data_IF_725969553973
#
_entry.id   IF_725969553973
#
_cell.length_a   1.000
_cell.length_b   1.000
_cell.length_c   1.000
_cell.angle_alpha   90.00
_cell.angle_beta   90.00
_cell.angle_gamma   90.00
#
_symmetry.space_group_name_H-M   'P 1'
#
loop_
_entity.id
_entity.type
_entity.pdbx_description
1 polymer ?
#
# COMPACT_ATOMS: atom_id res chain seq x y z
N UNK A 1 4.54 -44.47 -85.95
CA UNK A 1 4.31 -44.69 -84.77
C UNK A 1 5.27 -44.33 -83.90
N UNK A 2 6.16 -43.20 -83.75
CA UNK A 2 6.89 -43.26 -83.09
C UNK A 2 6.35 -41.30 -82.26
N UNK A 3 5.77 -40.93 -82.22
CA UNK A 3 5.34 -39.27 -82.39
C UNK A 3 4.51 -39.00 -81.16
N UNK A 4 3.18 -40.34 -81.25
CA UNK A 4 2.52 -40.26 -80.02
C UNK A 4 3.04 -40.14 -78.47
N UNK A 5 4.25 -41.07 -78.57
CA UNK A 5 4.63 -41.68 -77.20
C UNK A 5 5.59 -40.01 -76.80
N UNK A 6 6.17 -39.38 -77.46
CA UNK A 6 6.97 -38.31 -77.46
C UNK A 6 6.28 -36.82 -76.58
N UNK A 7 5.03 -37.00 -76.88
CA UNK A 7 4.03 -35.73 -77.05
C UNK A 7 3.58 -36.19 -75.61
N UNK A 8 2.95 -37.89 -75.65
CA UNK A 8 2.80 -38.22 -74.42
C UNK A 8 4.19 -38.07 -72.88
N UNK A 9 4.80 -38.12 -73.11
CA UNK A 9 6.21 -37.75 -72.57
C UNK A 9 6.44 -36.88 -72.08
N UNK A 10 6.69 -35.71 -73.15
CA UNK A 10 6.41 -34.48 -72.67
C UNK A 10 5.30 -33.56 -71.50
N UNK A 11 4.11 -34.31 -71.89
CA UNK A 11 2.86 -33.74 -71.35
C UNK A 11 3.10 -33.65 -69.59
N UNK A 12 3.81 -35.59 -69.34
CA UNK A 12 3.64 -36.01 -68.20
C UNK A 12 4.64 -35.40 -67.71
N UNK A 13 5.97 -34.72 -68.52
CA UNK A 13 7.25 -34.07 -67.83
C UNK A 13 6.24 -32.77 -67.08
N UNK A 14 5.43 -32.13 -67.82
CA UNK A 14 5.10 -30.97 -67.66
C UNK A 14 4.05 -30.86 -66.46
N UNK A 15 3.01 -32.03 -66.52
CA UNK A 15 2.29 -32.00 -64.98
C UNK A 15 3.07 -32.27 -64.07
N UNK A 16 4.46 -33.02 -64.27
CA UNK A 16 4.88 -33.60 -62.80
C UNK A 16 6.02 -32.57 -62.28
N UNK A 17 6.07 -31.62 -63.41
CA UNK A 17 7.22 -30.40 -62.80
C UNK A 17 6.64 -29.11 -61.92
N UNK A 18 5.17 -29.22 -62.84
CA UNK A 18 3.99 -27.93 -62.34
C UNK A 18 3.72 -28.60 -60.76
N UNK A 19 3.28 -29.95 -61.05
CA UNK A 19 3.31 -30.65 -59.71
C UNK A 19 3.93 -30.64 -58.48
N UNK A 20 5.36 -30.62 -58.62
CA UNK A 20 6.74 -29.99 -57.79
C UNK A 20 6.64 -28.68 -57.48
N UNK A 21 6.33 -27.91 -58.18
CA UNK A 21 6.27 -26.47 -58.26
C UNK A 21 5.31 -25.84 -57.46
N UNK A 22 4.03 -26.33 -57.48
CA UNK A 22 2.92 -26.94 -56.53
C UNK A 22 3.68 -26.69 -55.41
N UNK A 23 3.67 -28.27 -55.16
CA UNK A 23 4.07 -28.89 -54.19
C UNK A 23 5.26 -28.12 -52.77
N UNK A 24 6.28 -27.07 -53.74
CA UNK A 24 7.83 -26.21 -53.60
C UNK A 24 6.77 -24.89 -52.59
N UNK A 25 6.06 -24.27 -53.53
CA UNK A 25 5.24 -22.89 -52.46
C UNK A 25 4.26 -23.59 -51.53
N UNK A 26 3.73 -24.84 -51.49
CA UNK A 26 3.00 -25.07 -50.51
C UNK A 26 4.05 -25.16 -49.11
N UNK A 27 5.00 -25.76 -49.71
CA UNK A 27 5.98 -25.81 -48.14
C UNK A 27 6.72 -24.50 -47.52
N UNK A 28 7.13 -23.62 -48.92
CA UNK A 28 7.45 -23.00 -48.50
C UNK A 28 6.56 -21.96 -47.38
N UNK A 29 5.14 -21.77 -48.09
CA UNK A 29 4.11 -21.36 -47.27
C UNK A 29 3.61 -21.47 -46.07
N UNK A 30 4.41 -23.22 -45.55
CA UNK A 30 3.99 -23.43 -44.49
C UNK A 30 4.82 -23.03 -43.55
N UNK A 31 6.38 -23.45 -43.70
CA UNK A 31 7.22 -22.44 -42.71
C UNK A 31 7.51 -21.73 -42.78
N UNK A 32 6.56 -20.82 -44.05
CA UNK A 32 6.27 -19.18 -43.10
C UNK A 32 5.64 -18.84 -42.17
N UNK A 33 4.59 -19.55 -42.49
CA UNK A 33 3.14 -19.23 -41.47
C UNK A 33 3.26 -19.98 -40.00
N UNK A 34 4.14 -21.00 -39.71
CA UNK A 34 5.35 -21.46 -38.50
C UNK A 34 6.23 -20.68 -37.90
N UNK A 35 6.73 -20.46 -38.79
CA UNK A 35 7.62 -19.08 -38.31
C UNK A 35 7.19 -17.95 -37.64
N UNK A 36 6.27 -17.30 -38.35
CA UNK A 36 5.32 -16.17 -37.98
C UNK A 36 4.35 -16.64 -36.83
N UNK A 37 3.87 -17.61 -36.64
CA UNK A 37 3.34 -17.77 -35.37
C UNK A 37 4.48 -18.04 -34.34
N UNK A 38 5.69 -18.60 -34.47
CA UNK A 38 6.39 -18.46 -33.08
C UNK A 38 6.82 -17.45 -32.72
N UNK A 39 7.30 -16.47 -34.17
CA UNK A 39 7.93 -14.97 -33.14
C UNK A 39 6.45 -14.44 -32.88
N UNK A 40 5.73 -14.45 -33.11
CA UNK A 40 4.06 -14.01 -32.69
C UNK A 40 4.16 -14.36 -30.95
N UNK A 41 4.58 -15.47 -30.78
CA UNK A 41 4.39 -16.43 -29.40
C UNK A 41 5.39 -16.02 -28.63
N UNK A 42 6.35 -15.79 -29.20
CA UNK A 42 7.84 -15.08 -28.48
C UNK A 42 7.72 -13.82 -27.81
N UNK A 43 7.53 -13.12 -28.90
CA UNK A 43 6.89 -11.58 -28.91
C UNK A 43 5.65 -11.29 -27.69
N UNK A 44 4.88 -12.27 -27.50
CA UNK A 44 4.13 -12.05 -26.23
C UNK A 44 4.55 -12.46 -25.07
N UNK A 45 5.73 -13.71 -25.26
CA UNK A 45 6.02 -14.05 -24.01
C UNK A 45 7.09 -12.66 -23.26
N UNK A 46 8.09 -12.40 -24.08
CA UNK A 46 9.05 -11.29 -23.85
C UNK A 46 8.00 -10.19 -23.24
N UNK A 47 7.06 -9.57 -23.72
CA UNK A 47 6.08 -8.96 -23.57
C UNK A 47 5.58 -8.99 -22.32
N UNK A 48 5.09 -10.25 -21.71
CA UNK A 48 4.77 -10.50 -20.41
C UNK A 48 5.85 -10.29 -19.39
N UNK A 49 7.04 -10.86 -19.67
CA UNK A 49 8.35 -11.05 -18.71
C UNK A 49 8.49 -9.51 -18.82
N UNK A 50 8.48 -8.54 -19.49
CA UNK A 50 8.77 -7.21 -18.91
C UNK A 50 7.78 -6.22 -18.21
N UNK A 51 6.53 -7.01 -18.53
CA UNK A 51 6.03 -6.23 -17.66
C UNK A 51 5.83 -6.72 -16.52
N UNK A 52 6.15 -7.94 -16.45
CA UNK A 52 6.21 -8.52 -15.06
C UNK A 52 7.37 -8.02 -14.04
N UNK A 53 8.84 -7.94 -14.74
CA UNK A 53 9.75 -7.28 -14.43
C UNK A 53 9.60 -5.92 -14.20
N UNK A 54 8.90 -4.95 -14.82
CA UNK A 54 8.31 -4.01 -14.27
C UNK A 54 7.51 -3.72 -12.88
N UNK A 55 6.68 -4.29 -12.71
CA UNK A 55 5.95 -4.55 -12.01
C UNK A 55 6.64 -4.91 -10.71
N UNK A 56 7.37 -6.00 -10.81
CA UNK A 56 8.53 -5.98 -9.47
C UNK A 56 9.11 -4.77 -9.34
N UNK A 57 9.72 -4.62 -10.30
CA UNK A 57 10.47 -3.58 -9.44
C UNK A 57 10.03 -2.07 -9.48
N UNK A 58 8.60 -1.85 -9.85
CA UNK A 58 8.09 -1.02 -9.21
C UNK A 58 7.35 -1.20 -7.71
N UNK A 59 7.04 -2.79 -7.84
CA UNK A 59 6.79 -3.06 -6.05
C UNK A 59 7.95 -2.87 -5.20
N UNK A 60 8.92 -3.44 -5.37
CA UNK A 60 10.17 -3.10 -4.60
C UNK A 60 10.38 -1.76 -4.25
N UNK A 61 10.23 -1.07 -5.24
CA UNK A 61 11.06 0.46 -5.10
C UNK A 61 9.31 1.32 -4.11
N UNK A 62 8.42 1.05 -4.13
CA UNK A 62 7.01 0.40 -3.18
C UNK A 62 7.27 0.01 -1.92
N UNK A 63 8.09 -0.64 -1.71
CA UNK A 63 8.32 -1.52 0.09
C UNK A 63 9.19 -0.91 0.57
N UNK A 64 10.57 -0.33 -0.57
CA UNK A 64 12.09 0.14 0.26
C UNK A 64 11.43 1.06 1.02
N UNK A 65 12.43 0.24 2.76
CA UNK A 65 12.86 1.10 3.76
C UNK A 65 12.69 2.80 3.49
N UNK A 66 12.01 3.21 3.95
CA UNK A 66 12.30 5.32 4.05
C UNK A 66 13.38 5.39 4.33
N UNK A 67 14.60 6.03 3.76
CA UNK A 67 15.53 6.86 4.25
C UNK A 67 16.11 7.75 5.32
N UNK A 68 14.82 8.43 5.08
CA UNK A 68 14.57 9.82 6.27
C UNK A 68 14.11 9.06 7.90
N UNK A 69 13.99 7.37 7.80
CA UNK A 69 14.03 6.19 8.74
C UNK A 69 15.10 6.08 9.45
N UNK A 70 15.43 6.03 10.80
CA UNK A 70 16.51 5.57 10.92
C UNK A 70 17.26 4.26 11.13
N UNK A 71 18.28 3.53 10.43
CA UNK A 71 18.28 2.27 10.30
C UNK A 71 18.00 1.70 9.18
N UNK A 72 17.69 0.27 9.27
CA UNK A 72 17.02 -0.39 8.15
C UNK A 72 15.70 -1.48 8.77
N UNK A 73 14.62 -1.81 7.85
CA UNK A 73 13.37 -2.51 8.55
C UNK A 73 13.55 -3.73 7.01
N UNK A 74 12.56 -4.64 6.87
CA UNK A 74 12.27 -5.36 6.22
C UNK A 74 10.56 -5.39 6.23
N UNK A 75 9.96 -4.99 4.85
CA UNK A 75 8.69 -5.13 4.74
C UNK A 75 7.84 -6.01 5.10
N UNK A 76 6.85 -5.72 6.53
CA UNK A 76 5.95 -6.67 7.05
C UNK A 76 4.51 -6.33 6.78
N UNK A 77 3.95 -5.18 6.51
CA UNK A 77 2.87 -4.71 5.39
C UNK A 77 3.10 -3.91 4.47
N UNK A 78 1.99 -3.88 3.47
CA UNK A 78 2.20 -2.92 2.26
C UNK A 78 0.81 -3.24 1.99
N UNK A 79 -0.28 -2.30 2.13
CA UNK A 79 -1.53 -2.14 2.19
C UNK A 79 -2.01 -0.98 1.48
N UNK A 80 -2.39 -0.55 0.53
CA UNK A 80 -3.21 0.39 -0.08
C UNK A 80 -4.67 0.92 0.75
N UNK A 81 -5.13 0.56 1.65
CA UNK A 81 -6.23 0.72 2.13
C UNK A 81 -7.55 0.82 1.10
N UNK A 82 -6.97 -0.10 0.25
CA UNK A 82 -8.42 0.05 -0.59
C UNK A 82 -9.63 -0.92 -0.23
N UNK A 83 -9.00 -1.86 0.53
CA UNK A 83 -10.52 -3.29 1.01
C UNK A 83 -9.65 -3.61 2.15
N UNK A 84 -10.97 -4.10 2.86
CA UNK A 84 -10.03 -5.13 4.25
C UNK A 84 -9.33 -6.29 3.52
N UNK A 85 -8.08 -6.08 4.36
CA UNK A 85 -7.33 -6.98 4.25
C UNK A 85 -6.34 -7.16 5.41
N UNK A 86 -5.76 -5.78 5.97
CA UNK A 86 -5.17 -5.89 6.95
C UNK A 86 -5.92 -4.97 8.10
N UNK A 87 -6.43 -4.03 7.61
CA UNK A 87 -7.35 -3.18 8.36
C UNK A 87 -8.94 -3.76 8.65
N UNK A 88 -9.55 -3.74 10.06
CA UNK A 88 -11.19 -3.80 9.88
C UNK A 88 -11.26 -2.50 9.05
N UNK A 89 -12.68 -3.21 8.27
CA UNK A 89 -14.50 -2.14 8.02
C UNK A 89 -15.09 -2.20 9.90
N UNK A 90 -15.77 -1.39 9.70
CA UNK A 90 -16.97 -1.48 10.71
C UNK A 90 -17.64 -0.14 10.78
N UNK A 91 -18.71 -0.10 11.32
CA UNK A 91 -19.53 1.56 11.89
C UNK A 91 -20.42 1.09 13.15
N UNK A 92 -20.28 1.60 14.19
CA UNK A 92 -20.72 2.10 15.46
C UNK A 92 -21.77 3.29 15.08
N UNK A 93 -23.09 3.32 14.98
CA UNK A 93 -23.78 4.56 15.01
C UNK A 93 -23.90 4.99 16.73
N UNK A 94 -24.33 4.16 17.56
CA UNK A 94 -24.44 4.54 19.27
C UNK A 94 -23.01 5.39 19.65
N UNK A 95 -21.98 5.07 19.57
CA UNK A 95 -20.42 5.32 19.56
C UNK A 95 -20.12 6.10 18.52
N UNK A 96 -20.79 6.37 17.51
CA UNK A 96 -20.05 7.54 16.51
C UNK A 96 -19.39 7.37 16.11
N UNK A 97 -18.44 6.19 15.62
CA UNK A 97 -17.08 6.14 14.62
C UNK A 97 -17.84 4.89 13.65
N UNK A 98 -16.86 5.41 12.86
CA UNK A 98 -17.11 4.12 11.12
C UNK A 98 -15.66 3.99 10.39
N UNK A 99 -15.43 3.09 9.93
CA UNK A 99 -14.40 2.86 9.24
C UNK A 99 -14.81 1.99 7.66
N UNK A 100 -14.61 3.04 6.56
CA UNK A 100 -15.38 2.38 5.28
C UNK A 100 -14.22 2.58 4.38
N UNK A 101 -13.83 1.39 3.48
CA UNK A 101 -13.19 1.62 2.72
C UNK A 101 -13.95 1.51 1.16
N UNK A 102 -13.87 3.07 0.74
CA UNK A 102 -14.16 3.43 0.07
C UNK A 102 -13.07 4.78 -1.32
N UNK A 103 -13.69 4.89 -2.41
CA UNK A 103 -12.92 5.74 -3.20
C UNK A 103 -11.53 5.64 -3.41
N UNK A 104 -11.03 4.31 -2.79
CA UNK A 104 -9.72 3.68 -3.33
C UNK A 104 -8.66 4.42 -1.88
N UNK A 105 -9.39 4.33 -0.58
CA UNK A 105 -9.04 4.45 0.64
C UNK A 105 -9.74 4.11 1.90
N UNK A 106 -9.49 4.12 2.77
CA UNK A 106 -10.22 3.98 4.21
C UNK A 106 -10.76 5.25 4.69
N UNK A 107 -12.08 5.31 4.62
CA UNK A 107 -12.56 6.92 5.48
C UNK A 107 -12.43 5.91 7.14
N UNK A 108 -12.09 7.33 7.97
CA UNK A 108 -12.34 6.71 9.44
C UNK A 108 -13.31 7.94 9.47
N UNK A 109 -14.15 7.92 10.24
CA UNK A 109 -15.25 8.94 10.96
C UNK A 109 -15.29 8.88 12.42
N UNK A 110 -15.39 9.89 13.11
CA UNK A 110 -15.58 10.66 14.36
C UNK A 110 -16.73 11.24 14.80
N UNK A 111 -18.08 10.88 15.16
CA UNK A 111 -19.43 12.20 14.90
C UNK A 111 -19.36 12.47 16.30
N UNK A 112 -19.11 11.84 17.33
CA UNK A 112 -19.21 12.51 18.59
C UNK A 112 -17.83 12.57 19.57
N UNK A 113 -18.02 13.71 19.83
CA UNK A 113 -16.65 14.37 20.24
C UNK A 113 -16.10 13.87 22.18
N UNK A 114 -14.93 13.77 21.91
CA UNK A 114 -13.59 13.14 22.81
C UNK A 114 -14.12 11.35 22.86
N UNK A 115 -14.49 10.71 21.84
CA UNK A 115 -14.24 9.58 21.79
C UNK A 115 -13.36 9.16 20.70
N UNK A 116 -13.02 7.70 20.96
CA UNK A 116 -11.70 7.15 19.93
C UNK A 116 -12.45 5.86 19.46
N UNK A 117 -12.77 5.85 18.47
CA UNK A 117 -13.62 5.06 17.59
C UNK A 117 -12.08 4.62 16.06
N UNK A 118 -11.00 3.64 16.71
CA UNK A 118 -10.01 3.07 15.81
C UNK A 118 -10.38 1.95 15.11
N UNK A 119 -9.82 2.11 13.76
CA UNK A 119 -9.86 1.20 12.74
C UNK A 119 -8.45 0.22 12.62
N UNK A 120 -9.09 -1.06 13.62
CA UNK A 120 -7.58 -1.29 14.39
C UNK A 120 -6.95 -2.77 13.37
N UNK A 121 -5.95 -2.59 13.09
CA UNK A 121 -5.11 -3.94 12.28
C UNK A 121 -5.13 -5.11 13.09
N UNK A 122 -5.42 -6.22 11.99
CA UNK A 122 -5.39 -7.47 12.61
C UNK A 122 -4.12 -8.16 13.07
N UNK A 123 -3.39 -7.11 12.83
CA UNK A 123 -2.04 -7.84 13.76
C UNK A 123 -1.68 -7.05 15.31
N UNK A 124 -1.45 -8.19 16.31
CA UNK A 124 -1.49 -7.67 17.58
C UNK A 124 -0.68 -7.39 18.44
N UNK A 125 0.81 -8.00 17.92
CA UNK A 125 1.89 -7.88 18.37
C UNK A 125 3.27 -7.28 17.20
N UNK A 126 3.90 -6.11 17.89
CA UNK A 126 4.81 -5.65 17.34
C UNK A 126 5.78 -5.11 18.79
N UNK A 127 7.42 -5.61 18.58
CA UNK A 127 8.74 -4.93 19.17
C UNK A 127 9.15 -4.17 18.54
N UNK A 128 9.65 -4.40 17.75
CA UNK A 128 10.61 -2.84 16.94
C UNK A 128 9.62 -2.91 15.62
N UNK A 129 9.13 -1.70 15.24
CA UNK A 129 8.79 -1.53 13.93
C UNK A 129 8.54 -0.15 13.76
N UNK A 130 8.35 -0.10 12.18
CA UNK A 130 8.23 1.49 11.36
C UNK A 130 6.98 1.33 10.52
N UNK A 131 6.22 2.27 11.11
CA UNK A 131 4.95 2.59 10.09
C UNK A 131 4.86 3.60 9.68
N UNK A 132 4.29 3.41 8.07
CA UNK A 132 4.05 4.71 7.23
C UNK A 132 3.23 5.28 6.34
N UNK A 133 2.18 5.87 6.90
CA UNK A 133 0.85 6.47 6.29
C UNK A 133 0.63 7.71 5.70
N UNK A 134 -0.21 7.46 4.20
CA UNK A 134 -0.83 9.23 4.09
C UNK A 134 -1.95 9.31 4.61
N UNK A 135 -2.16 10.55 5.60
CA UNK A 135 -3.12 10.93 6.09
C UNK A 135 -3.90 12.28 5.86
N UNK A 136 -4.73 12.28 5.41
CA UNK A 136 -5.91 12.90 4.63
C UNK A 136 -6.77 14.11 5.50
N UNK A 137 -6.75 15.06 6.27
CA UNK A 137 -8.13 14.94 6.85
C UNK A 137 -9.03 15.91 5.90
N UNK A 138 -10.30 15.47 5.96
CA UNK A 138 -11.31 15.90 4.84
C UNK A 138 -12.17 17.04 5.48
N UNK A 139 -12.23 16.91 6.41
CA UNK A 139 -12.94 18.20 7.64
C UNK A 139 -12.65 17.13 9.20
N UNK A 140 -12.77 18.46 9.79
CA UNK A 140 -13.33 18.34 11.30
C UNK A 140 -11.92 18.49 12.16
N UNK A 141 -11.01 18.17 12.70
CA UNK A 141 -10.49 18.62 14.13
C UNK A 141 -8.49 17.75 13.13
N UNK A 142 -8.79 16.81 13.65
CA UNK A 142 -7.65 16.49 13.64
C UNK A 142 -7.62 14.70 13.16
N UNK A 143 -6.70 14.17 12.51
CA UNK A 143 -6.26 12.45 12.40
C UNK A 143 -5.24 12.07 13.60
N UNK A 144 -5.49 10.68 13.72
CA UNK A 144 -4.80 10.09 14.37
C UNK A 144 -4.20 8.33 14.56
N UNK A 145 -2.97 8.17 15.09
CA UNK A 145 -2.51 6.75 14.86
C UNK A 145 -2.61 6.23 16.56
N UNK A 146 -3.52 5.35 16.77
CA UNK A 146 -3.24 4.95 17.88
C UNK A 146 -2.38 3.37 18.18
N UNK A 147 -1.62 2.88 18.93
CA UNK A 147 -0.31 2.16 19.18
C UNK A 147 -1.07 1.43 20.55
N UNK A 148 -1.39 0.21 20.40
CA UNK A 148 -1.62 -0.53 21.60
C UNK A 148 -0.25 -1.07 22.12
N UNK A 149 -0.45 -1.12 24.04
CA UNK A 149 0.74 -1.11 24.76
C UNK A 149 0.40 -2.56 25.29
N UNK A 150 1.35 -4.03 24.96
CA UNK A 150 1.14 -4.75 25.51
C UNK A 150 1.67 -4.97 27.33
N UNK A 151 1.21 -5.71 27.78
CA UNK A 151 0.02 -6.46 27.92
C UNK A 151 -1.20 -6.44 27.79
N UNK A 152 -1.66 -4.82 28.30
CA UNK A 152 -3.20 -4.24 28.61
C UNK A 152 -3.60 -3.83 27.08
N UNK A 153 -5.42 -4.26 27.20
CA UNK A 153 -5.84 -3.78 26.13
C UNK A 153 -6.58 -2.72 25.90
N UNK A 154 -5.94 -1.58 27.59
CA UNK A 154 -6.38 -0.35 27.31
C UNK A 154 -5.18 0.67 27.47
N UNK A 155 -4.01 0.16 27.19
CA UNK A 155 -3.47 1.45 27.41
C UNK A 155 -2.87 1.37 25.67
N UNK A 156 -2.22 2.56 25.44
CA UNK A 156 -1.69 3.09 24.21
C UNK A 156 -1.14 4.11 24.13
N UNK A 157 -0.29 4.37 22.92
CA UNK A 157 0.25 5.74 22.16
C UNK A 157 -1.04 6.35 21.20
N UNK A 158 -1.20 8.00 21.19
CA UNK A 158 -2.10 8.38 20.58
C UNK A 158 -1.19 9.38 20.00
N UNK A 159 -0.86 9.37 18.85
CA UNK A 159 -0.15 10.45 18.02
C UNK A 159 -1.51 11.36 16.97
N UNK A 160 -1.65 12.17 17.71
CA UNK A 160 -2.13 13.35 16.61
C UNK A 160 -1.94 14.45 15.99
N UNK A 161 -2.38 14.66 14.71
CA UNK A 161 -1.92 15.72 13.49
C UNK A 161 -3.14 16.46 13.74
N UNK A 162 -3.36 17.31 13.65
CA UNK A 162 -4.52 18.59 13.09
C UNK A 162 -4.45 19.24 11.89
N UNK A 163 -5.35 19.66 11.19
CA UNK A 163 -4.85 20.31 9.96
C UNK A 163 -4.33 21.56 9.98
N UNK A 164 -4.58 22.72 11.63
CA UNK A 164 -3.55 23.39 11.65
C UNK A 164 -1.88 23.26 12.53
N UNK A 165 -1.56 22.18 12.16
CA UNK A 165 -0.38 22.23 12.41
C UNK A 165 0.12 21.46 13.78
N UNK A 166 -1.20 21.12 14.26
CA UNK A 166 -0.60 20.45 16.11
C UNK A 166 -0.43 19.33 15.62
N UNK A 167 0.65 18.85 16.37
CA UNK A 167 0.95 17.82 16.93
C UNK A 167 1.12 17.56 18.09
N UNK A 168 0.32 15.98 18.74
CA UNK A 168 0.41 15.23 20.26
C UNK A 168 1.28 14.19 20.02
N UNK A 169 1.84 13.75 21.00
CA UNK A 169 2.25 12.23 21.35
C UNK A 169 1.67 12.05 22.88
N UNK A 170 0.64 11.29 23.21
CA UNK A 170 0.16 11.01 24.41
C UNK A 170 0.36 9.31 24.67
N UNK A 171 0.58 9.48 25.79
CA UNK A 171 0.19 7.60 26.15
C UNK A 171 -0.84 7.66 27.85
N UNK A 172 -2.20 7.28 26.84
CA UNK A 172 -2.95 6.64 27.44
C UNK A 172 -2.99 5.71 28.32
N UNK A 173 -3.34 5.20 29.64
CA UNK A 173 -3.06 5.01 31.03
C UNK A 173 -4.22 3.50 31.35
N UNK A 174 -5.09 3.90 30.62
CA UNK A 174 -6.11 2.94 30.73
C UNK A 174 -7.10 4.05 29.10
N UNK A 175 -8.37 3.03 28.98
CA UNK A 175 -9.09 3.15 27.68
C UNK A 175 -10.52 4.59 28.23
N UNK A 176 -10.54 4.82 29.65
CA UNK A 176 -11.38 5.64 29.92
C UNK A 176 -11.14 7.28 29.39
N UNK A 177 -9.91 7.50 29.35
CA UNK A 177 -9.65 9.14 28.98
C UNK A 177 -8.85 9.85 30.07
N UNK A 178 -9.03 9.25 31.33
CA UNK A 178 -8.97 9.91 32.58
C UNK A 178 -7.52 9.90 32.80
N UNK A 179 -6.65 9.23 32.20
CA UNK A 179 -5.09 8.72 32.57
C UNK A 179 -4.42 8.95 31.88
N UNK A 180 -3.62 10.04 31.53
CA UNK A 180 -2.73 10.23 30.38
C UNK A 180 -1.32 11.17 30.95
N UNK A 181 -0.28 10.60 30.19
CA UNK A 181 0.94 11.25 30.25
C UNK A 181 1.10 11.90 29.01
N UNK A 182 1.05 12.90 28.95
CA UNK A 182 1.55 13.89 27.69
C UNK A 182 3.21 13.71 27.07
N UNK A 183 3.37 13.44 26.20
CA UNK A 183 5.16 12.90 26.19
C UNK A 183 5.56 14.28 25.41
N UNK A 184 4.51 14.53 24.36
CA UNK A 184 4.92 15.93 23.66
C UNK A 184 4.00 16.35 22.86
N UNK A 185 3.94 17.95 23.00
CA UNK A 185 2.69 18.67 22.52
C UNK A 185 3.38 19.64 21.06
N UNK A 186 3.06 20.14 20.50
CA UNK A 186 3.62 20.87 19.71
C UNK A 186 2.73 21.75 18.56
N UNK A 187 2.28 23.04 18.43
CA UNK A 187 1.25 23.93 17.65
C UNK A 187 2.14 24.51 16.51
N UNK A 188 1.78 24.84 15.47
CA UNK A 188 2.59 25.26 14.51
C UNK A 188 3.65 24.26 13.73
N UNK A 189 3.69 22.89 13.88
CA UNK A 189 4.86 22.19 13.18
C UNK A 189 4.82 22.83 11.44
N UNK A 190 5.74 23.36 11.09
CA UNK A 190 6.27 23.43 9.61
C UNK A 190 6.03 21.91 9.00
N UNK A 191 6.47 21.29 9.19
CA UNK A 191 6.46 19.68 8.79
C UNK A 191 4.93 19.44 8.22
N UNK A 192 3.98 20.17 8.99
CA UNK A 192 3.23 19.36 8.87
C UNK A 192 2.00 20.43 7.38
N UNK A 193 1.83 19.81 6.22
CA UNK A 193 0.96 20.81 5.41
C UNK A 193 -0.38 21.14 6.11
N UNK A 194 -0.46 22.33 6.36
CA UNK A 194 -1.92 22.46 6.40
C UNK A 194 -3.22 23.01 5.91
N UNK A 195 -4.09 22.89 6.25
CA UNK A 195 -5.53 23.22 5.87
C UNK A 195 -6.07 21.14 5.38
N UNK A 196 -7.76 21.62 5.13
CA UNK A 196 -8.26 20.28 4.39
C UNK A 196 -7.59 19.92 2.96
N UNK A 197 -7.84 18.91 2.80
CA UNK A 197 -7.53 17.88 1.67
C UNK A 197 -5.81 18.02 0.99
N UNK A 198 -5.45 18.41 2.04
CA UNK A 198 -4.04 17.85 2.31
C UNK A 198 -3.52 16.95 2.42
N UNK A 199 -2.97 16.06 1.85
CA UNK A 199 -1.86 14.60 2.65
C UNK A 199 -0.67 14.36 3.05
N UNK A 200 -0.39 14.82 3.98
CA UNK A 200 0.74 14.51 4.93
C UNK A 200 1.01 12.75 4.89
N UNK A 201 2.45 12.45 4.97
CA UNK A 201 3.09 11.31 4.85
C UNK A 201 3.25 11.42 6.48
N UNK A 202 2.77 10.39 6.83
CA UNK A 202 3.27 10.17 8.69
C UNK A 202 3.95 8.89 8.85
N UNK A 203 5.04 9.10 9.73
CA UNK A 203 5.96 7.93 10.10
C UNK A 203 6.07 7.85 11.35
N UNK A 204 6.07 6.78 12.06
CA UNK A 204 5.81 6.26 13.63
C UNK A 204 7.51 5.37 13.46
N UNK A 205 8.33 5.54 14.07
CA UNK A 205 9.74 4.56 14.59
C UNK A 205 9.35 4.69 15.85
N UNK A 206 9.35 3.07 16.56
CA UNK A 206 9.22 2.37 17.35
C UNK A 206 10.28 1.36 17.46
N UNK A 207 11.47 1.78 18.31
CA UNK A 207 12.35 0.62 18.28
C UNK A 207 13.03 0.36 20.14
N UNK A 208 12.60 -0.02 21.13
CA UNK A 208 12.89 -0.50 22.48
C UNK A 208 12.24 0.16 22.90
N UNK A 209 12.92 2.19 23.68
CA UNK A 209 11.97 2.62 24.10
C UNK A 209 12.19 4.15 23.62
N UNK A 210 12.39 3.89 22.22
CA UNK A 210 12.64 5.37 21.20
C UNK A 210 11.30 5.40 20.68
N UNK A 211 10.17 5.77 20.78
CA UNK A 211 9.04 6.56 19.81
C UNK A 211 9.51 7.81 19.19
N UNK A 212 9.30 7.90 17.80
CA UNK A 212 9.62 9.01 16.88
C UNK A 212 8.16 9.21 15.51
N UNK A 213 7.84 10.45 15.55
CA UNK A 213 7.04 10.89 14.81
C UNK A 213 7.59 11.33 13.63
N UNK A 214 7.60 11.38 12.60
CA UNK A 214 7.84 11.60 11.15
C UNK A 214 6.70 12.29 10.29
N UNK A 215 6.21 13.59 9.86
CA UNK A 215 5.54 13.96 8.94
C UNK A 215 6.49 14.71 8.07
N UNK A 216 5.81 14.20 6.59
CA UNK A 216 6.74 14.70 5.40
C UNK A 216 7.88 14.58 5.35
N UNK A 217 8.72 13.56 5.66
CA UNK A 217 10.11 12.69 6.06
C UNK A 217 10.94 13.95 6.86
N UNK A 218 10.60 14.39 7.53
CA UNK A 218 11.20 15.18 8.98
C UNK A 218 10.68 14.94 10.18
N UNK A 219 11.41 14.56 11.19
CA UNK A 219 11.07 14.08 12.36
C UNK A 219 10.89 15.90 13.59
N UNK A 220 9.40 15.13 13.46
CA UNK A 220 8.63 16.38 14.79
C UNK A 220 8.60 15.93 16.32
N UNK A 221 8.63 14.65 16.76
CA UNK A 221 8.61 14.38 17.83
C UNK A 221 9.50 13.00 18.14
N UNK A 222 10.61 13.16 19.26
CA UNK A 222 11.00 12.09 19.71
C UNK A 222 10.47 11.83 20.91
N UNK A 223 10.23 11.01 21.98
CA UNK A 223 10.05 10.16 23.57
C UNK A 223 11.18 8.89 23.70
N UNK A 224 11.20 9.39 24.66
CA UNK A 224 11.92 8.11 25.35
C UNK A 224 10.68 7.72 26.62
N UNK A 225 9.98 6.86 25.74
CA UNK A 225 9.18 5.71 26.38
C UNK A 225 9.04 4.57 25.71
N UNK A 226 8.71 3.82 26.94
CA UNK A 226 8.39 2.36 26.35
C UNK A 226 7.85 1.23 26.66
N UNK A 227 7.28 0.01 26.32
CA UNK A 227 7.10 -1.21 27.06
C UNK A 227 7.69 -2.13 25.96
N UNK A 228 8.34 -3.21 25.93
CA UNK A 228 9.00 -4.25 25.25
C UNK A 228 7.97 -4.68 24.16
N UNK A 229 6.82 -4.63 24.40
CA UNK A 229 5.59 -5.33 23.27
C UNK A 229 4.11 -4.50 22.96
N UNK A 230 4.51 -4.25 21.60
CA UNK A 230 3.59 -2.64 21.06
C UNK A 230 2.61 -3.47 20.71
N UNK A 231 1.33 -3.19 20.75
CA UNK A 231 -0.15 -4.26 20.50
C UNK A 231 -0.83 -3.57 18.99
N UNK A 232 -1.89 -3.61 18.23
CA UNK A 232 -2.21 -3.61 17.13
C UNK A 232 -1.83 -1.50 16.85
N UNK A 233 -2.22 -1.59 15.18
CA UNK A 233 -2.17 -0.20 15.32
C UNK A 233 -3.43 0.17 14.65
N UNK A 234 -3.70 1.31 15.23
CA UNK A 234 -5.41 1.96 15.22
C UNK A 234 -5.34 3.46 14.22
N UNK A 235 -5.87 3.29 13.37
CA UNK A 235 -6.20 4.51 12.02
C UNK A 235 -7.43 5.05 12.80
N UNK A 236 -7.94 6.66 13.28
CA UNK A 236 -8.62 6.74 13.93
C UNK A 236 -8.93 8.78 13.34
N UNK A 237 -10.26 8.96 13.59
CA UNK A 237 -10.75 10.32 13.18
C UNK A 237 -10.34 11.32 14.96
N UNK A 238 -10.60 12.40 14.89
CA UNK A 238 -10.58 12.78 16.22
C UNK A 238 -11.39 14.14 16.04
N UNK A 239 -12.82 14.04 16.66
CA UNK A 239 -13.62 15.02 17.09
C UNK A 239 -13.08 15.47 18.64
N UNK A 240 -12.71 17.11 18.47
CA UNK A 240 -13.25 17.79 19.62
C UNK A 240 -14.51 18.63 19.72
N UNK A 241 -14.76 18.88 18.77
CA UNK A 241 -16.37 19.86 19.09
C UNK A 241 -16.69 19.24 17.10
N UNK A 242 -15.93 19.41 16.33
CA UNK A 242 -16.11 18.51 15.10
C UNK A 242 -16.50 17.54 14.70
N UNK A 243 -17.45 17.14 13.91
CA UNK A 243 -17.81 16.09 13.14
C UNK A 243 -16.19 15.44 12.00
N UNK A 244 -15.86 14.59 12.44
CA UNK A 244 -14.17 14.57 11.84
C UNK A 244 -14.00 13.43 10.80
N UNK A 245 -13.75 13.54 9.62
CA UNK A 245 -13.14 12.32 8.58
C UNK A 245 -11.88 12.58 8.28
N UNK A 246 -11.23 11.37 8.32
CA UNK A 246 -9.73 11.47 7.64
C UNK A 246 -9.74 10.53 6.76
N UNK A 247 -9.21 10.27 5.40
CA UNK A 247 -8.82 9.49 4.51
C UNK A 247 -7.27 8.99 5.12
N UNK A 248 -7.33 7.33 4.48
CA UNK A 248 -5.95 6.76 4.90
C UNK A 248 -5.45 6.10 4.22
N UNK A 249 -4.29 6.50 2.80
CA UNK A 249 -3.59 5.44 1.92
C UNK A 249 -2.60 4.93 2.59
N UNK A 250 -2.43 3.80 1.34
CA UNK A 250 -0.59 3.57 1.43
C UNK A 250 0.01 2.95 3.07
N UNK A 251 -0.66 2.31 3.73
CA UNK A 251 -0.05 1.39 4.89
C UNK A 251 1.13 1.25 4.38
N UNK A 252 2.61 1.39 5.03
CA UNK A 252 3.19 0.20 5.51
C UNK A 252 3.88 0.16 6.58
N UNK A 253 4.39 -1.30 7.10
CA UNK A 253 4.92 -1.43 8.24
C UNK A 253 5.87 -2.77 7.75
N UNK A 254 7.04 -1.82 8.63
CA UNK A 254 8.43 -2.92 8.68
C UNK A 254 8.92 -3.43 9.91
N UNK A 255 9.56 -4.23 10.09
CA UNK A 255 10.21 -4.81 11.17
C UNK A 255 11.37 -4.40 11.39
N UNK A 256 11.64 -4.20 12.40
CA UNK A 256 13.29 -2.87 12.01
C UNK A 256 14.52 -4.35 12.63
N UNK A 257 15.52 -4.08 11.98
CA UNK A 257 16.85 -5.08 12.26
C UNK A 257 17.15 -4.34 13.77
#
# INVERSE_FOLDING_TARGET
MGNSQRERAINMALVLGSAFALLLLIITSVIEITVQLNIAQQTVLQSHQVTQARQATATAAVNAYPAYLPGSGTVLISDPLQQEKYWRSGMDSDFGGSCQFKDGALHVREEKANRNYACYSFLSSFTNFALEVQMTIIQGDCGNVNIGIAPSSDMYYYIEICSYGRCRLIKYLDNTGKKTVHLVERDGTAAIKQGFNQTNLLAIYAKKNILRVFVNGQQIVMAQDGNGTMGPIGLSAVDFKNATEVMYTQARVWTLN
#
